data_IF_182057141097
#
_entry.id   IF_182057141097
#
_cell.length_a   1.000
_cell.length_b   1.000
_cell.length_c   1.000
_cell.angle_alpha   90.00
_cell.angle_beta   90.00
_cell.angle_gamma   90.00
#
_symmetry.space_group_name_H-M   'P 1'
#
loop_
_entity.id
_entity.type
_entity.pdbx_description
1 polymer ?
#
# COMPACT_ATOMS: atom_id res chain seq x y z
N UNK A 1 -10.94 14.48 -20.98
CA UNK A 1 -10.83 14.35 -19.83
C UNK A 1 -10.82 12.61 -19.14
N UNK A 2 -12.13 11.87 -19.21
CA UNK A 2 -11.95 10.62 -18.92
C UNK A 2 -10.94 9.66 -19.67
N UNK A 3 -11.14 10.04 -20.85
CA UNK A 3 -9.97 8.85 -21.87
C UNK A 3 -8.28 9.45 -21.35
N UNK A 4 -7.86 10.50 -21.48
CA UNK A 4 -6.66 10.33 -20.67
C UNK A 4 -6.64 10.25 -19.59
N UNK A 5 -7.18 10.09 -18.16
CA UNK A 5 -7.12 9.48 -16.87
C UNK A 5 -7.10 8.08 -16.91
N UNK A 6 -7.93 7.45 -18.61
CA UNK A 6 -8.01 6.13 -18.17
C UNK A 6 -6.52 5.55 -19.22
N UNK A 7 -6.07 6.53 -19.86
CA UNK A 7 -4.14 6.75 -20.40
C UNK A 7 -2.99 6.77 -18.92
N UNK A 8 -3.56 7.47 -17.92
CA UNK A 8 -2.76 8.02 -16.95
C UNK A 8 -2.78 6.42 -15.84
N UNK A 9 -4.14 5.87 -15.67
CA UNK A 9 -3.93 4.78 -14.53
C UNK A 9 -3.13 3.34 -15.71
N UNK A 10 -3.13 3.47 -16.80
CA UNK A 10 -3.04 2.03 -17.51
C UNK A 10 -1.50 1.85 -18.27
N UNK A 11 -0.96 3.40 -18.23
CA UNK A 11 0.75 3.62 -18.80
C UNK A 11 0.70 3.56 -20.60
N UNK A 12 -0.80 3.57 -21.18
CA UNK A 12 -0.67 3.24 -22.51
C UNK A 12 -1.60 4.52 -23.24
N UNK A 13 -0.96 4.77 -24.80
CA UNK A 13 -1.63 5.69 -25.43
C UNK A 13 -3.01 5.23 -26.32
N UNK A 14 -3.72 5.71 -26.79
CA UNK A 14 -5.05 5.76 -26.96
C UNK A 14 -5.32 6.63 -28.78
N UNK A 15 -5.69 5.84 -29.24
CA UNK A 15 -6.01 6.36 -30.65
C UNK A 15 -7.17 6.79 -30.45
N UNK A 16 -8.61 8.18 -30.70
CA UNK A 16 -9.83 7.98 -30.74
C UNK A 16 -9.82 8.38 -32.55
N UNK A 17 -10.94 7.89 -32.87
CA UNK A 17 -11.71 8.07 -34.15
C UNK A 17 -13.24 9.07 -33.64
N UNK A 18 -13.08 10.18 -34.15
CA UNK A 18 -14.15 11.24 -34.37
C UNK A 18 -15.24 11.19 -35.00
N UNK A 19 -15.30 10.49 -35.82
CA UNK A 19 -15.92 10.57 -37.04
C UNK A 19 -17.85 9.80 -36.90
N UNK A 20 -17.63 8.48 -35.60
CA UNK A 20 -18.60 7.99 -34.91
C UNK A 20 -19.30 9.01 -34.10
N UNK A 21 -18.84 9.77 -33.77
CA UNK A 21 -19.35 10.81 -32.38
C UNK A 21 -20.05 12.04 -33.74
N UNK A 22 -19.33 12.47 -34.94
CA UNK A 22 -19.31 13.59 -35.53
C UNK A 22 -20.86 13.72 -36.89
N UNK A 23 -20.66 12.10 -36.96
CA UNK A 23 -21.70 11.87 -37.71
C UNK A 23 -22.80 11.72 -37.67
N UNK A 24 -23.03 11.11 -36.78
CA UNK A 24 -24.71 11.49 -36.03
C UNK A 24 -25.40 12.57 -36.28
N UNK A 25 -25.10 13.90 -36.07
CA UNK A 25 -25.30 15.10 -35.58
C UNK A 25 -25.59 15.84 -37.43
N UNK A 26 -25.19 14.68 -38.04
CA UNK A 26 -25.30 15.24 -39.19
C UNK A 26 -26.51 14.74 -40.09
N UNK A 27 -27.07 13.67 -39.58
CA UNK A 27 -28.42 13.12 -40.02
C UNK A 27 -29.61 13.65 -39.32
N UNK A 28 -29.30 14.15 -38.34
CA UNK A 28 -30.54 14.50 -37.38
C UNK A 28 -30.78 16.38 -37.85
N UNK A 29 -30.04 16.79 -38.80
CA UNK A 29 -30.17 17.92 -38.85
C UNK A 29 -30.26 18.20 -39.96
N UNK A 30 -31.04 17.59 -40.70
CA UNK A 30 -31.33 17.03 -42.22
C UNK A 30 -33.21 17.06 -41.81
N UNK A 31 -33.78 16.97 -40.81
CA UNK A 31 -35.00 16.65 -40.65
C UNK A 31 -35.90 18.00 -39.82
N UNK A 32 -34.60 18.96 -39.03
CA UNK A 32 -35.43 19.67 -38.71
C UNK A 32 -35.68 21.09 -39.47
N UNK A 33 -36.79 21.18 -39.89
CA UNK A 33 -37.13 22.88 -40.65
C UNK A 33 -37.36 23.19 -39.77
N UNK A 34 -36.29 24.20 -38.73
CA UNK A 34 -37.33 25.34 -37.75
C UNK A 34 -37.87 25.91 -38.79
N UNK A 35 -38.72 27.23 -38.62
CA UNK A 35 -39.80 28.27 -39.65
C UNK A 35 -38.94 29.17 -39.57
N UNK A 36 -37.62 29.76 -38.80
CA UNK A 36 -37.20 30.67 -38.85
C UNK A 36 -35.45 31.06 -39.56
N UNK A 37 -35.17 30.11 -40.02
CA UNK A 37 -34.57 29.64 -41.15
C UNK A 37 -33.06 30.28 -40.99
N UNK A 38 -32.72 30.01 -39.96
CA UNK A 38 -31.42 30.13 -39.45
C UNK A 38 -31.03 28.78 -38.16
N UNK A 39 -30.62 28.03 -38.79
CA UNK A 39 -29.92 26.65 -38.70
C UNK A 39 -28.96 26.61 -38.77
N UNK A 40 -28.24 27.33 -38.23
CA UNK A 40 -26.26 28.06 -37.77
C UNK A 40 -26.13 26.72 -37.78
N UNK A 41 -25.52 25.92 -38.87
CA UNK A 41 -24.62 24.83 -39.54
C UNK A 41 -23.23 25.12 -38.40
N UNK A 42 -23.03 23.90 -37.51
CA UNK A 42 -21.70 24.23 -36.96
C UNK A 42 -21.08 23.74 -37.50
N UNK A 43 -20.17 24.35 -38.43
CA UNK A 43 -18.09 24.30 -38.45
C UNK A 43 -18.03 22.82 -38.15
N UNK A 44 -17.14 22.39 -38.78
CA UNK A 44 -16.39 20.89 -38.26
C UNK A 44 -15.96 21.26 -37.38
N UNK A 45 -15.18 22.20 -37.00
CA UNK A 45 -14.56 22.20 -35.33
C UNK A 45 -15.47 22.71 -34.00
N UNK A 46 -16.03 23.31 -34.62
CA UNK A 46 -17.51 23.13 -33.56
C UNK A 46 -18.33 21.65 -32.81
N UNK A 47 -18.65 20.62 -33.96
CA UNK A 47 -18.81 19.55 -34.01
C UNK A 47 -18.16 18.73 -33.14
N UNK A 48 -16.41 18.66 -33.49
CA UNK A 48 -16.08 18.02 -32.71
C UNK A 48 -15.80 18.53 -31.35
N UNK A 49 -15.49 20.03 -31.11
CA UNK A 49 -15.69 20.52 -29.76
C UNK A 49 -17.02 19.79 -29.23
N UNK A 50 -18.10 19.93 -29.43
CA UNK A 50 -18.55 19.67 -28.97
C UNK A 50 -18.80 18.45 -28.16
N UNK A 51 -18.83 17.52 -29.15
CA UNK A 51 -18.11 16.14 -28.87
C UNK A 51 -17.92 16.01 -28.00
N UNK A 52 -16.39 16.37 -27.60
CA UNK A 52 -15.48 15.88 -26.71
C UNK A 52 -15.69 16.83 -25.41
N UNK A 53 -16.70 18.01 -25.47
CA UNK A 53 -16.29 18.77 -23.96
C UNK A 53 -18.52 19.13 -24.04
N UNK A 54 -18.80 18.42 -24.53
CA UNK A 54 -20.50 18.46 -23.87
C UNK A 54 -20.90 17.91 -22.50
N UNK A 55 -20.10 17.31 -22.07
CA UNK A 55 -20.41 17.22 -20.51
C UNK A 55 -21.76 16.37 -20.49
N UNK A 56 -22.20 15.57 -21.22
CA UNK A 56 -23.63 14.74 -21.35
C UNK A 56 -22.79 13.45 -20.27
N UNK A 57 -24.14 12.58 -19.54
CA UNK A 57 -23.80 11.60 -19.58
C UNK A 57 -23.83 10.65 -19.75
N UNK A 58 -22.42 9.45 -20.21
CA UNK A 58 -21.95 8.19 -20.75
C UNK A 58 -21.21 7.86 -20.21
N UNK A 59 -20.97 6.50 -20.92
CA UNK A 59 -19.75 5.76 -20.09
C UNK A 59 -18.56 5.44 -21.01
N UNK A 60 -17.12 5.29 -21.04
CA UNK A 60 -16.28 5.26 -21.72
C UNK A 60 -15.49 3.82 -21.32
N UNK A 61 -15.20 2.24 -22.01
CA UNK A 61 -14.89 1.45 -21.28
C UNK A 61 -14.18 0.57 -22.72
N UNK A 62 -13.06 0.38 -22.03
CA UNK A 62 -12.13 -0.27 -22.58
C UNK A 62 -12.22 -2.28 -22.64
N UNK A 63 -12.51 -2.54 -23.97
CA UNK A 63 -13.15 -4.34 -23.77
C UNK A 63 -11.93 -4.82 -24.49
N UNK A 64 -11.81 -5.92 -24.49
CA UNK A 64 -11.26 -6.85 -25.63
C UNK A 64 -11.39 -6.75 -26.68
N UNK A 65 -10.86 -7.14 -27.83
CA UNK A 65 -11.53 -6.84 -29.38
C UNK A 65 -12.05 -8.23 -29.49
N UNK A 66 -12.24 -9.70 -29.08
CA UNK A 66 -12.78 -10.91 -28.98
C UNK A 66 -13.94 -10.76 -28.43
N UNK A 67 -13.91 -9.71 -27.79
CA UNK A 67 -15.50 -9.56 -26.74
C UNK A 67 -16.40 -8.03 -27.44
N UNK A 68 -15.86 -7.69 -28.59
CA UNK A 68 -16.59 -6.71 -29.39
C UNK A 68 -18.65 -6.52 -29.72
N UNK A 69 -18.34 -7.99 -30.15
CA UNK A 69 -19.53 -8.38 -30.76
C UNK A 69 -20.72 -8.60 -29.99
N UNK A 70 -20.34 -9.62 -28.45
CA UNK A 70 -21.24 -9.49 -27.40
C UNK A 70 -21.28 -8.50 -26.36
N UNK A 71 -20.16 -7.57 -26.48
CA UNK A 71 -20.62 -5.95 -25.34
C UNK A 71 -21.90 -5.61 -26.06
N UNK A 72 -21.18 -5.12 -27.78
CA UNK A 72 -22.26 -4.23 -29.15
C UNK A 72 -23.38 -5.03 -28.64
N UNK A 73 -23.76 -6.52 -28.53
CA UNK A 73 -25.12 -7.00 -28.84
C UNK A 73 -25.74 -7.04 -27.85
N UNK A 74 -25.43 -7.03 -25.97
CA UNK A 74 -25.52 -6.46 -25.08
C UNK A 74 -25.72 -5.38 -25.18
N UNK A 75 -25.59 -4.04 -25.03
CA UNK A 75 -25.99 -2.67 -25.52
C UNK A 75 -27.10 -2.49 -26.20
N UNK A 76 -27.07 -3.35 -27.29
CA UNK A 76 -28.62 -3.15 -28.41
C UNK A 76 -29.75 -3.88 -27.32
N UNK A 77 -29.57 -4.80 -27.09
CA UNK A 77 -30.70 -5.70 -26.13
C UNK A 77 -30.83 -4.41 -24.87
N UNK A 78 -30.23 -3.95 -24.49
CA UNK A 78 -30.52 -2.85 -23.27
C UNK A 78 -31.03 -1.46 -23.70
N UNK A 79 -31.28 -1.38 -25.29
CA UNK A 79 -31.67 -0.25 -25.60
C UNK A 79 -30.80 0.74 -25.81
N UNK A 80 -29.33 0.64 -25.63
CA UNK A 80 -28.49 1.91 -26.16
C UNK A 80 -27.84 1.68 -27.41
N UNK A 81 -28.10 0.60 -28.24
CA UNK A 81 -27.29 0.45 -29.39
C UNK A 81 -27.25 1.75 -30.36
N UNK A 82 -27.92 2.71 -30.30
CA UNK A 82 -28.00 3.79 -31.32
C UNK A 82 -26.82 4.74 -30.33
N UNK A 83 -26.79 4.88 -28.99
CA UNK A 83 -25.75 5.57 -28.48
C UNK A 83 -24.44 4.94 -28.05
N UNK A 84 -24.01 3.84 -28.82
CA UNK A 84 -23.23 3.09 -28.38
C UNK A 84 -22.23 3.20 -29.69
N UNK A 85 -20.93 3.45 -29.25
CA UNK A 85 -20.02 3.48 -30.68
C UNK A 85 -18.84 3.43 -30.08
N UNK A 86 -17.77 2.50 -31.12
CA UNK A 86 -16.53 2.20 -30.68
C UNK A 86 -15.27 3.63 -31.49
N UNK A 87 -15.26 4.05 -30.78
CA UNK A 87 -14.15 5.17 -30.85
C UNK A 87 -12.66 5.40 -31.18
N UNK A 88 -12.12 4.13 -30.50
CA UNK A 88 -10.71 3.78 -30.77
C UNK A 88 -10.18 2.72 -30.40
N UNK A 89 -8.87 2.87 -29.90
CA UNK A 89 -7.92 1.60 -29.91
C UNK A 89 -6.20 2.03 -29.02
N UNK A 90 -6.03 1.11 -28.53
CA UNK A 90 -4.58 1.49 -27.76
C UNK A 90 -4.15 1.33 -28.35
N UNK A 91 -2.56 2.29 -28.54
CA UNK A 91 -1.66 2.55 -29.67
C UNK A 91 -0.32 2.45 -29.18
N UNK A 92 0.76 2.11 -29.28
CA UNK A 92 1.86 1.87 -28.83
C UNK A 92 3.13 3.07 -28.73
N UNK A 93 2.44 4.35 -29.03
CA UNK A 93 3.39 5.69 -28.65
C UNK A 93 3.22 6.24 -27.55
N UNK A 94 2.54 5.80 -26.61
CA UNK A 94 2.21 6.48 -25.55
C UNK A 94 1.53 7.92 -25.66
N UNK A 95 0.86 7.97 -26.79
CA UNK A 95 -0.09 9.01 -27.36
C UNK A 95 -1.44 9.46 -26.85
N UNK A 96 -1.96 10.04 -26.65
CA UNK A 96 -3.81 10.51 -27.07
C UNK A 96 -3.73 11.15 -28.39
N UNK A 97 -3.91 10.53 -29.36
CA UNK A 97 -4.27 10.53 -30.78
C UNK A 97 -5.64 10.64 -31.12
N UNK A 98 -6.30 12.41 -31.17
CA UNK A 98 -7.66 12.35 -31.91
C UNK A 98 -7.46 12.74 -33.61
N UNK A 99 -8.45 11.55 -34.01
CA UNK A 99 -8.26 11.21 -35.55
C UNK A 99 -9.60 11.66 -36.37
N UNK A 100 -9.72 12.47 -37.36
CA UNK A 100 -11.11 12.36 -38.08
C UNK A 100 -10.48 12.33 -39.54
N UNK A 101 -11.61 11.37 -39.84
CA UNK A 101 -10.88 10.97 -41.22
C UNK A 101 -10.16 10.58 -41.21
N UNK A 102 -9.01 10.92 -42.21
CA UNK A 102 -7.41 10.49 -42.07
C UNK A 102 -6.61 11.53 -41.75
N UNK A 103 -7.50 12.70 -40.91
CA UNK A 103 -6.54 13.94 -39.92
C UNK A 103 -6.19 14.03 -38.40
N UNK A 104 -5.21 13.67 -38.23
CA UNK A 104 -4.75 14.03 -36.90
C UNK A 104 -5.06 15.45 -36.39
N UNK A 105 -5.90 15.67 -35.59
CA UNK A 105 -6.40 16.79 -35.24
C UNK A 105 -5.61 17.30 -33.70
N UNK A 106 -5.37 16.05 -33.10
CA UNK A 106 -4.15 16.32 -31.74
C UNK A 106 -3.58 14.66 -31.71
N UNK A 107 -2.16 15.68 -31.48
CA UNK A 107 -1.11 14.34 -30.99
C UNK A 107 -0.28 14.42 -29.47
N UNK A 108 -0.97 14.38 -28.08
CA UNK A 108 -0.01 14.41 -27.02
C UNK A 108 0.37 13.34 -26.49
N UNK A 109 2.03 13.53 -25.79
CA UNK A 109 2.29 12.24 -25.00
C UNK A 109 0.83 12.36 -23.65
N UNK A 110 1.08 11.16 -23.06
CA UNK A 110 0.29 11.19 -22.05
C UNK A 110 0.84 11.44 -20.71
N UNK A 111 2.25 11.87 -20.73
CA UNK A 111 3.01 12.10 -19.45
C UNK A 111 2.40 13.82 -19.50
N UNK A 112 2.66 14.08 -20.40
CA UNK A 112 2.49 16.08 -20.64
C UNK A 112 1.27 16.49 -20.24
N UNK A 113 0.19 15.57 -20.83
CA UNK A 113 -1.27 15.23 -20.08
C UNK A 113 -1.60 15.08 -18.80
N UNK A 114 -0.79 14.44 -18.10
CA UNK A 114 -0.76 13.66 -17.12
C UNK A 114 -0.13 14.68 -16.07
N UNK A 115 0.91 15.56 -16.44
CA UNK A 115 1.51 16.50 -16.12
C UNK A 115 0.87 17.71 -15.81
N UNK A 116 -0.18 18.18 -16.91
CA UNK A 116 -1.14 19.25 -16.56
C UNK A 116 -1.72 19.28 -15.58
N UNK A 117 -2.79 17.93 -15.83
CA UNK A 117 -4.04 17.41 -15.07
C UNK A 117 -3.31 17.04 -13.52
N UNK A 118 -2.02 16.82 -13.30
CA UNK A 118 -1.69 16.78 -11.89
C UNK A 118 -1.33 18.84 -11.08
N UNK A 119 -0.93 19.18 -12.10
CA UNK A 119 -0.33 20.45 -11.63
C UNK A 119 -1.00 21.29 -10.98
N UNK A 120 -2.29 21.64 -10.32
CA UNK A 120 -2.95 22.05 -9.81
C UNK A 120 -2.77 21.64 -8.27
N UNK A 121 -2.81 20.24 -7.89
CA UNK A 121 -2.70 19.74 -7.00
C UNK A 121 -0.72 19.54 -6.24
N UNK A 122 -0.17 19.67 -7.21
CA UNK A 122 1.52 19.54 -6.99
C UNK A 122 1.69 21.10 -6.58
N UNK A 123 1.17 22.18 -6.90
CA UNK A 123 0.71 23.67 -6.53
C UNK A 123 0.31 24.34 -5.30
N UNK A 124 -0.45 22.84 -4.76
CA UNK A 124 -1.50 23.01 -3.44
C UNK A 124 -0.49 22.10 -2.51
N UNK A 125 0.32 21.01 -3.13
CA UNK A 125 0.96 20.42 -2.16
C UNK A 125 2.01 20.67 -1.89
N UNK A 126 2.73 21.25 -2.40
CA UNK A 126 4.19 22.56 -2.58
C UNK A 126 3.60 23.91 -1.54
N UNK A 127 2.84 24.34 -1.16
CA UNK A 127 2.08 25.13 -0.36
C UNK A 127 1.82 24.82 1.20
N UNK A 128 1.12 23.57 1.25
CA UNK A 128 0.95 23.13 2.76
C UNK A 128 2.49 21.76 2.92
N UNK A 129 3.05 20.69 2.15
CA UNK A 129 3.53 19.68 2.53
C UNK A 129 5.09 20.59 2.47
N UNK A 130 6.13 19.72 2.38
CA UNK A 130 7.40 19.98 2.19
C UNK A 130 7.60 20.16 0.72
N UNK A 131 8.51 20.78 0.32
CA UNK A 131 8.01 21.22 -1.36
C UNK A 131 8.90 19.97 -2.06
N UNK A 132 10.08 19.93 -1.07
CA UNK A 132 11.14 18.99 -1.87
C UNK A 132 10.50 17.47 -2.09
N UNK A 133 9.40 16.88 -1.16
CA UNK A 133 8.46 16.08 -1.47
C UNK A 133 7.66 15.71 -2.08
N UNK A 134 7.05 16.65 -2.68
CA UNK A 134 6.04 17.36 -3.19
C UNK A 134 6.48 17.44 -4.50
N UNK A 135 7.77 18.20 -4.72
CA UNK A 135 8.04 18.13 -6.02
C UNK A 135 8.39 16.68 -6.77
N UNK A 136 9.63 15.82 -5.28
CA UNK A 136 9.75 14.74 -5.87
C UNK A 136 8.70 13.59 -6.48
N UNK A 137 7.56 13.70 -5.97
CA UNK A 137 6.10 12.74 -6.39
C UNK A 137 5.84 13.81 -7.83
N UNK A 138 5.91 14.99 -7.78
CA UNK A 138 5.38 15.30 -9.09
C UNK A 138 6.17 14.89 -10.50
N UNK A 139 7.85 15.08 -10.17
CA UNK A 139 8.45 14.85 -11.19
C UNK A 139 9.19 13.43 -11.58
N UNK A 140 8.15 12.37 -10.46
CA UNK A 140 8.47 10.71 -10.58
C UNK A 140 7.50 10.73 -12.19
N UNK A 141 6.26 11.50 -12.38
CA UNK A 141 5.53 11.44 -13.35
C UNK A 141 6.13 11.54 -14.50
N UNK A 142 7.41 11.67 -14.71
CA UNK A 142 8.22 11.85 -15.87
C UNK A 142 8.66 10.48 -15.96
N UNK A 143 8.93 9.79 -15.10
CA UNK A 143 10.11 8.28 -15.72
C UNK A 143 8.67 7.23 -15.89
N UNK A 144 9.38 7.69 -17.34
CA UNK A 144 8.14 6.32 -18.17
C UNK A 144 8.61 5.05 -18.42
N UNK A 145 9.21 4.85 -17.39
CA UNK A 145 9.88 3.36 -17.08
C UNK A 145 9.24 2.98 -15.55
N UNK A 146 8.39 3.62 -14.87
CA UNK A 146 7.71 3.21 -13.89
C UNK A 146 6.64 2.67 -14.52
N UNK A 147 6.65 1.45 -14.28
CA UNK A 147 5.68 0.04 -13.73
C UNK A 147 4.63 0.34 -13.02
N UNK A 148 4.53 1.04 -11.51
CA UNK A 148 3.53 1.09 -10.55
C UNK A 148 3.96 0.31 -9.48
N UNK A 149 3.28 -0.40 -9.31
CA UNK A 149 3.34 -1.34 -8.02
C UNK A 149 3.44 -2.63 -8.54
N UNK A 150 4.71 -3.10 -8.03
CA UNK A 150 4.68 -4.84 -8.46
C UNK A 150 4.26 -5.70 -7.43
N UNK A 151 4.74 -7.20 -7.63
CA UNK A 151 4.75 -8.02 -6.44
C UNK A 151 5.45 -9.51 -6.72
N UNK A 152 6.42 -9.51 -6.28
CA UNK A 152 7.08 -11.03 -6.41
C UNK A 152 7.06 -11.94 -5.47
N UNK A 153 6.83 -13.34 -5.21
CA UNK A 153 6.68 -14.01 -3.95
C UNK A 153 7.64 -15.29 -4.13
N UNK A 154 8.58 -15.32 -3.48
CA UNK A 154 10.20 -16.36 -3.42
C UNK A 154 9.44 -17.33 -2.63
N UNK A 155 8.06 -17.44 -1.95
CA UNK A 155 7.69 -18.91 -1.38
C UNK A 155 6.49 -19.19 -2.26
N UNK A 156 5.56 -20.46 -1.71
CA UNK A 156 4.66 -20.59 -1.66
C UNK A 156 3.10 -20.36 -0.92
N UNK A 157 2.77 -19.18 -1.14
CA UNK A 157 1.71 -18.55 -0.46
C UNK A 157 0.89 -19.18 -0.15
N UNK A 158 -0.02 -20.21 -0.88
CA UNK A 158 -0.91 -21.00 -0.45
C UNK A 158 -0.60 -22.18 0.64
N UNK A 159 0.77 -22.19 1.13
CA UNK A 159 1.30 -23.01 1.82
C UNK A 159 0.52 -22.63 3.52
N UNK A 160 0.19 -23.29 4.12
CA UNK A 160 -0.40 -23.34 5.29
C UNK A 160 0.60 -24.26 6.48
N UNK A 161 1.60 -23.26 6.79
CA UNK A 161 2.42 -24.22 7.63
C UNK A 161 2.60 -24.32 9.08
N UNK A 162 1.51 -23.48 9.27
CA UNK A 162 0.87 -23.67 10.68
C UNK A 162 0.13 -24.38 10.92
N UNK A 163 -0.70 -25.15 9.93
CA UNK A 163 -1.51 -26.82 10.14
C UNK A 163 -0.78 -27.64 10.83
N UNK A 164 0.31 -28.30 10.98
CA UNK A 164 0.48 -29.06 11.45
C UNK A 164 0.91 -28.98 12.79
N UNK A 165 1.04 -27.44 13.65
CA UNK A 165 1.01 -27.09 14.90
C UNK A 165 -0.41 -26.90 15.30
N UNK A 166 -1.49 -26.51 14.82
CA UNK A 166 -2.87 -26.00 14.81
C UNK A 166 -3.84 -27.21 15.21
N UNK A 167 -4.63 -27.61 16.58
CA UNK A 167 -5.38 -28.71 17.21
C UNK A 167 -4.98 -29.32 17.43
N UNK A 168 -3.32 -29.48 17.89
CA UNK A 168 -2.44 -30.67 18.18
C UNK A 168 -1.72 -30.37 19.68
N UNK A 169 -2.27 -29.31 20.42
CA UNK A 169 -1.33 -28.83 21.71
C UNK A 169 -2.51 -28.00 22.33
N UNK A 170 -2.28 -27.33 23.54
CA UNK A 170 -2.62 -26.50 24.25
C UNK A 170 -2.59 -24.69 22.72
N UNK A 171 -3.66 -24.27 23.12
CA UNK A 171 -3.58 -22.92 22.32
C UNK A 171 -2.11 -22.53 22.25
N UNK A 172 -1.42 -21.74 22.09
CA UNK A 172 -0.39 -20.59 22.03
C UNK A 172 -0.35 -19.40 22.40
N UNK A 173 -0.54 -19.08 23.71
CA UNK A 173 -1.65 -17.80 23.49
C UNK A 173 -0.17 -16.45 23.34
N UNK A 174 -0.84 -15.63 22.37
CA UNK A 174 -0.34 -14.24 21.89
C UNK A 174 -0.58 -12.91 22.56
N UNK A 175 -0.11 -12.38 23.18
CA UNK A 175 -0.29 -10.94 23.87
C UNK A 175 -0.71 -10.05 22.99
N UNK A 176 -1.68 -9.31 22.77
CA UNK A 176 -2.32 -7.91 21.45
C UNK A 176 -2.00 -7.19 22.51
N UNK A 177 -0.55 -6.46 22.52
CA UNK A 177 -0.35 -5.33 23.57
C UNK A 177 -1.24 -3.75 22.46
N UNK A 178 -1.53 -3.09 23.75
CA UNK A 178 -1.68 -1.97 23.20
C UNK A 178 -2.22 -1.54 24.73
N UNK A 179 -1.71 0.44 24.36
CA UNK A 179 -1.95 1.33 25.36
C UNK A 179 -3.43 2.31 24.41
N UNK A 180 -3.63 3.51 25.72
CA UNK A 180 -4.50 3.79 24.83
C UNK A 180 -3.84 4.90 23.75
N UNK A 181 -4.75 4.59 22.50
CA UNK A 181 -4.26 5.51 21.62
C UNK A 181 -4.28 4.54 20.25
N UNK A 182 -3.55 3.13 21.03
CA UNK A 182 -3.53 2.19 19.79
C UNK A 182 -4.45 1.81 19.23
N UNK A 183 -5.03 1.52 17.66
CA UNK A 183 -6.25 1.39 16.93
C UNK A 183 -5.54 0.16 16.17
N UNK A 184 -4.82 -0.61 15.93
CA UNK A 184 -4.66 -1.82 15.31
C UNK A 184 -4.99 -2.95 15.93
N UNK A 185 -4.44 -3.19 16.88
CA UNK A 185 -5.28 -4.67 17.76
C UNK A 185 -6.29 -5.73 17.49
N UNK A 186 -6.97 -5.11 16.69
CA UNK A 186 -8.17 -5.94 16.06
C UNK A 186 -7.52 -6.64 14.76
N UNK A 187 -7.31 -5.90 13.61
CA UNK A 187 -6.50 -6.43 12.68
C UNK A 187 -5.46 -7.37 13.41
N UNK A 188 -3.99 -6.92 13.86
CA UNK A 188 -3.45 -7.88 15.01
C UNK A 188 -3.82 -9.39 15.43
N UNK A 189 -4.79 -9.36 16.22
CA UNK A 189 -5.68 -10.32 16.75
C UNK A 189 -5.90 -11.11 15.56
N UNK A 190 -6.69 -10.46 14.79
CA UNK A 190 -6.84 -11.55 13.85
C UNK A 190 -6.01 -12.18 12.78
N UNK A 191 -4.97 -11.24 12.03
CA UNK A 191 -3.74 -12.22 11.96
C UNK A 191 -3.48 -13.64 12.68
N UNK A 192 -2.99 -13.10 13.83
CA UNK A 192 -2.29 -14.17 15.27
C UNK A 192 -3.46 -15.35 15.34
N UNK A 193 -4.90 -15.05 15.71
CA UNK A 193 -5.59 -16.23 15.83
C UNK A 193 -6.03 -17.17 14.29
N UNK A 194 -5.83 -16.80 12.92
CA UNK A 194 -5.71 -17.25 12.03
C UNK A 194 -4.38 -18.04 11.62
N UNK A 195 -3.27 -17.71 12.05
CA UNK A 195 -2.24 -18.50 12.26
C UNK A 195 -2.26 -19.29 13.47
N UNK A 196 -3.67 -19.44 14.06
CA UNK A 196 -3.42 -20.82 15.17
C UNK A 196 -3.27 -20.55 16.55
N UNK A 197 -3.04 -18.64 16.90
CA UNK A 197 -3.13 -18.52 18.17
C UNK A 197 -3.81 -18.37 18.90
N UNK A 198 -3.90 -18.20 20.32
CA UNK A 198 -5.12 -17.65 21.14
C UNK A 198 -4.73 -16.34 21.57
N UNK A 199 -5.57 -15.60 20.61
CA UNK A 199 -4.87 -13.95 20.57
C UNK A 199 -5.45 -13.00 21.71
N UNK A 200 -5.05 -12.59 22.65
CA UNK A 200 -5.44 -12.01 24.11
C UNK A 200 -4.98 -10.67 23.78
N UNK A 201 -6.18 -10.15 24.06
CA UNK A 201 -5.96 -8.03 24.40
C UNK A 201 -5.51 -8.12 25.54
N UNK A 202 -4.24 -7.30 25.65
CA UNK A 202 -3.78 -6.66 26.65
C UNK A 202 -3.14 -5.30 26.83
N UNK A 203 -4.02 -4.37 27.44
CA UNK A 203 -3.91 -3.27 27.93
C UNK A 203 -2.31 -3.20 28.89
N UNK A 204 -1.67 -1.66 28.47
CA UNK A 204 -0.78 -1.56 29.71
C UNK A 204 -0.90 -1.50 31.02
N UNK A 205 -2.00 -1.42 31.46
CA UNK A 205 -2.64 -0.98 32.56
C UNK A 205 -2.96 -2.65 33.37
N UNK A 206 -2.95 -3.82 32.78
CA UNK A 206 -3.10 -4.98 32.78
C UNK A 206 -1.65 -5.22 33.46
N UNK A 207 -0.56 -4.88 33.01
CA UNK A 207 0.66 -5.63 33.08
C UNK A 207 1.09 -4.65 34.86
N UNK A 208 0.71 -3.12 34.23
CA UNK A 208 1.50 -2.04 35.43
C UNK A 208 0.29 -2.91 36.77
N UNK A 209 -0.11 -2.95 36.54
CA UNK A 209 -1.50 -3.50 37.99
C UNK A 209 -1.35 -4.73 38.01
N UNK A 210 -0.49 -5.74 37.63
CA UNK A 210 -0.30 -6.92 37.49
C UNK A 210 -0.81 -7.96 37.46
N UNK A 211 -2.67 -7.62 36.80
CA UNK A 211 -3.65 -8.87 36.66
C UNK A 211 -2.92 -9.56 35.60
N UNK A 212 -2.00 -9.77 34.59
CA UNK A 212 -1.78 -9.80 33.53
C UNK A 212 -0.21 -9.83 33.46
N UNK A 213 0.43 -10.85 33.11
CA UNK A 213 2.17 -11.64 33.19
C UNK A 213 2.33 -11.95 32.12
N UNK A 214 3.58 -11.05 31.34
CA UNK A 214 3.62 -11.52 30.30
C UNK A 214 4.92 -12.89 29.85
N UNK A 215 4.98 -14.05 31.18
CA UNK A 215 5.31 -15.00 31.30
C UNK A 215 4.32 -16.09 30.58
N UNK A 216 2.86 -15.76 30.72
CA UNK A 216 1.91 -16.46 29.97
C UNK A 216 1.86 -16.93 28.56
N UNK A 217 2.35 -16.00 28.23
CA UNK A 217 2.40 -15.57 26.33
C UNK A 217 3.79 -16.12 25.45
N UNK A 218 3.77 -16.99 24.43
CA UNK A 218 4.88 -17.02 24.11
C UNK A 218 4.96 -16.11 22.97
N UNK A 219 4.14 -15.49 22.26
CA UNK A 219 4.57 -14.17 21.88
C UNK A 219 3.74 -12.63 22.10
N UNK A 220 4.58 -11.35 22.37
CA UNK A 220 3.68 -9.99 21.73
C UNK A 220 3.27 -9.40 20.43
N UNK A 221 2.18 -8.82 20.14
CA UNK A 221 2.52 -7.96 19.04
C UNK A 221 2.15 -6.23 20.01
N UNK A 222 3.15 -5.40 20.15
CA UNK A 222 2.71 -4.35 20.71
C UNK A 222 2.40 -3.40 18.89
N UNK A 223 1.21 -3.14 18.84
CA UNK A 223 -0.25 -2.63 17.56
C UNK A 223 0.42 -1.31 17.07
N UNK A 224 0.15 -0.86 16.32
CA UNK A 224 0.29 0.68 16.00
C UNK A 224 -1.31 1.70 16.05
N UNK A 225 -0.97 2.54 16.20
CA UNK A 225 -1.72 4.13 16.73
C UNK A 225 -1.15 4.78 16.81
N UNK A 226 -1.75 5.64 18.12
CA UNK A 226 -1.02 7.34 18.69
C UNK A 226 -0.88 6.97 20.27
N UNK A 227 0.05 6.23 20.79
CA UNK A 227 -0.02 5.83 22.07
C UNK A 227 0.21 6.86 22.61
N UNK A 228 -1.01 7.71 24.07
CA UNK A 228 -0.49 9.01 24.80
C UNK A 228 -0.97 10.15 23.49
N UNK A 229 -1.55 9.87 22.20
CA UNK A 229 -1.51 11.07 21.04
C UNK A 229 -0.09 11.67 20.70
N UNK A 230 0.88 10.53 20.86
CA UNK A 230 2.25 10.70 20.49
C UNK A 230 2.98 11.95 21.07
N UNK A 231 2.64 12.91 22.09
CA UNK A 231 2.85 14.12 23.17
C UNK A 231 4.37 13.98 22.98
N UNK A 232 4.64 13.22 23.14
CA UNK A 232 6.34 13.26 23.96
C UNK A 232 7.16 12.53 22.62
N UNK A 233 6.91 12.51 21.26
CA UNK A 233 7.15 11.90 20.25
C UNK A 233 6.40 10.62 20.12
N UNK A 234 6.27 9.87 19.05
CA UNK A 234 5.67 8.96 18.55
C UNK A 234 5.75 7.19 19.48
N UNK A 235 5.25 6.81 19.97
CA UNK A 235 5.64 5.52 20.61
C UNK A 235 6.47 6.11 22.03
N UNK A 236 6.92 7.38 22.77
CA UNK A 236 7.81 7.84 23.44
C UNK A 236 6.95 7.44 24.91
N UNK A 237 5.74 7.95 24.65
CA UNK A 237 5.00 7.78 26.02
C UNK A 237 4.62 6.38 26.41
N UNK A 238 4.60 5.34 25.59
CA UNK A 238 4.40 4.03 25.90
C UNK A 238 5.59 3.44 26.44
N UNK A 239 6.54 3.20 25.78
CA UNK A 239 8.06 3.42 26.02
C UNK A 239 8.55 3.56 27.23
N UNK A 240 8.12 5.00 27.62
CA UNK A 240 8.39 5.12 29.28
C UNK A 240 7.82 4.45 30.29
N UNK A 241 6.46 4.51 29.72
CA UNK A 241 5.53 3.60 30.48
C UNK A 241 5.56 2.26 30.88
N UNK A 242 6.92 1.26 30.18
CA UNK A 242 7.30 0.48 30.84
C UNK A 242 8.98 0.85 31.54
N UNK A 243 9.19 1.67 30.61
CA UNK A 243 10.93 2.08 31.07
C UNK A 243 11.10 2.26 32.84
N UNK A 244 9.95 3.21 33.02
CA UNK A 244 9.92 3.89 34.46
C UNK A 244 8.82 3.25 35.19
N UNK A 245 8.55 2.44 35.08
CA UNK A 245 7.36 1.66 35.43
C UNK A 245 8.03 0.12 36.54
N UNK A 246 8.19 0.23 37.53
CA UNK A 246 9.55 -1.19 38.03
C UNK A 246 8.77 -2.27 37.80
N UNK A 247 7.93 -2.52 37.32
CA UNK A 247 6.68 -3.93 37.74
C UNK A 247 7.38 -4.29 35.64
N UNK A 248 6.42 -2.86 35.36
CA UNK A 248 6.02 -3.46 33.98
C UNK A 248 7.47 -3.58 33.24
N UNK A 249 8.98 -2.82 33.87
CA UNK A 249 10.14 -3.07 33.33
C UNK A 249 10.02 -4.37 33.48
N UNK A 250 10.15 -4.74 34.82
CA UNK A 250 10.84 -5.98 34.82
C UNK A 250 9.96 -7.26 34.35
N UNK A 251 8.87 -7.53 34.36
CA UNK A 251 8.17 -7.86 33.24
C UNK A 251 8.50 -8.45 31.64
N UNK A 252 8.43 -7.25 31.00
CA UNK A 252 9.39 -7.20 29.64
C UNK A 252 10.84 -7.37 29.58
N UNK A 253 11.58 -7.34 31.03
CA UNK A 253 13.35 -7.54 30.99
C UNK A 253 13.33 -9.12 31.10
N UNK A 254 12.24 -10.13 31.97
CA UNK A 254 12.10 -10.84 31.94
C UNK A 254 11.57 -11.82 30.42
N UNK A 255 10.58 -11.12 30.20
CA UNK A 255 10.16 -11.46 28.67
C UNK A 255 11.10 -11.39 27.63
N UNK A 256 11.74 -10.68 27.10
CA UNK A 256 13.12 -10.64 26.53
C UNK A 256 14.40 -11.23 26.45
N UNK A 257 14.84 -11.76 28.15
CA UNK A 257 15.59 -12.74 28.19
C UNK A 257 15.14 -14.16 28.03
N UNK A 258 13.89 -14.25 27.95
CA UNK A 258 13.59 -16.02 27.75
C UNK A 258 14.34 -15.96 26.01
N UNK A 259 14.23 -17.60 25.76
CA UNK A 259 14.81 -18.13 25.14
C UNK A 259 13.45 -18.88 23.92
N UNK A 260 11.92 -18.62 24.18
CA UNK A 260 11.08 -19.47 23.69
C UNK A 260 9.86 -18.39 23.45
N UNK A 261 10.30 -17.54 23.68
CA UNK A 261 9.52 -15.83 23.28
C UNK A 261 10.23 -15.21 22.16
N UNK A 262 9.16 -14.74 21.32
CA UNK A 262 9.25 -13.72 19.88
C UNK A 262 8.41 -12.30 20.50
N UNK A 263 8.87 -11.44 19.85
CA UNK A 263 7.47 -10.31 19.89
C UNK A 263 7.79 -9.38 18.13
N UNK A 264 6.94 -8.77 17.90
CA UNK A 264 6.38 -8.25 17.04
C UNK A 264 5.75 -6.63 17.32
N UNK A 265 7.13 -5.64 17.10
CA UNK A 265 6.34 -4.41 17.05
C UNK A 265 5.93 -3.92 15.11
N UNK A 266 4.57 -3.18 15.49
CA UNK A 266 4.26 -2.53 14.28
C UNK A 266 3.56 -1.01 14.39
N UNK A 267 4.75 -0.59 13.23
CA UNK A 267 4.46 1.18 13.47
C UNK A 267 4.29 2.11 14.65
N UNK A 268 3.09 2.15 15.68
CA UNK A 268 3.44 2.64 17.16
C UNK A 268 4.20 1.65 17.81
N UNK A 269 4.13 0.70 17.64
CA UNK A 269 4.67 -0.59 18.48
C UNK A 269 6.11 -0.59 18.24
N UNK A 270 6.06 -0.25 16.81
CA UNK A 270 7.33 -0.42 16.32
C UNK A 270 8.55 0.45 17.00
N UNK A 271 7.95 1.89 17.16
CA UNK A 271 8.47 3.21 17.71
C UNK A 271 8.81 2.87 19.31
N UNK A 272 8.00 2.08 20.06
CA UNK A 272 7.77 2.18 21.23
C UNK A 272 9.13 0.91 21.32
N UNK A 273 9.00 -0.05 20.76
CA UNK A 273 9.88 -1.02 20.74
C UNK A 273 11.43 -0.84 20.80
N UNK A 274 11.28 0.59 19.87
CA UNK A 274 12.88 0.66 19.28
C UNK A 274 13.20 2.08 20.46
N UNK A 275 12.54 2.22 21.22
CA UNK A 275 12.90 3.08 22.51
C UNK A 275 13.48 2.07 23.88
N UNK A 276 13.14 1.13 23.36
CA UNK A 276 13.33 -0.33 24.37
C UNK A 276 14.57 -1.12 24.02
N UNK A 277 15.14 -0.13 23.31
CA UNK A 277 16.50 -0.86 22.83
C UNK A 277 17.48 -1.38 23.87
N UNK A 278 17.60 -0.33 25.00
CA UNK A 278 18.67 -0.94 26.39
C UNK A 278 18.01 -2.15 27.17
N UNK A 279 16.87 -2.72 26.76
CA UNK A 279 16.27 -3.77 27.56
C UNK A 279 15.88 -4.66 26.43
N UNK A 280 16.21 -4.88 25.42
CA UNK A 280 15.88 -6.00 24.31
C UNK A 280 17.06 -6.28 23.90
N UNK A 281 17.68 -7.61 24.22
CA UNK A 281 19.06 -8.17 23.61
C UNK A 281 19.32 -7.88 22.44
N UNK A 282 20.33 -7.38 21.69
CA UNK A 282 20.52 -6.86 20.47
C UNK A 282 20.17 -6.03 19.70
N UNK A 283 19.42 -5.49 20.59
CA UNK A 283 18.33 -3.97 19.87
C UNK A 283 19.37 -2.43 19.56
N UNK A 284 20.70 -2.94 20.53
CA UNK A 284 21.14 -1.49 20.71
C UNK A 284 21.94 -0.85 19.46
N UNK A 285 21.52 -1.39 18.09
CA UNK A 285 21.30 -0.88 17.14
C UNK A 285 20.01 -0.14 16.23
N UNK A 286 19.29 -0.07 16.67
CA UNK A 286 17.97 0.11 16.36
C UNK A 286 18.19 1.19 15.82
N UNK A 287 17.02 1.82 15.21
CA UNK A 287 17.13 3.41 14.86
C UNK A 287 16.34 3.93 15.63
N UNK A 288 16.09 5.46 16.20
CA UNK A 288 15.39 5.59 16.99
C UNK A 288 14.17 6.36 15.15
N UNK A 289 12.73 6.41 15.73
CA UNK A 289 11.84 6.91 14.69
C UNK A 289 11.58 8.34 15.04
N UNK A 290 11.42 8.89 13.59
CA UNK A 290 11.37 10.38 13.77
C UNK A 290 10.58 11.04 12.50
N UNK A 291 10.21 11.96 12.47
CA UNK A 291 9.30 12.85 11.52
C UNK A 291 9.79 12.63 10.12
N UNK A 292 8.63 11.98 9.35
CA UNK A 292 8.33 11.80 8.22
C UNK A 292 9.32 13.16 7.27
N UNK A 293 10.37 12.63 6.25
CA UNK A 293 10.51 13.97 5.42
C UNK A 293 9.54 14.67 4.78
N UNK A 294 8.85 13.93 4.24
CA UNK A 294 7.18 14.97 3.84
C UNK A 294 6.64 15.82 4.65
N UNK A 295 7.10 15.40 6.20
CA UNK A 295 6.41 16.51 7.42
C UNK A 295 5.11 16.04 7.14
N UNK A 296 4.69 15.30 6.79
CA UNK A 296 3.30 14.29 6.83
C UNK A 296 2.90 13.31 7.10
N UNK A 297 1.62 13.03 7.66
CA UNK A 297 1.31 11.59 7.78
C UNK A 297 1.29 10.81 6.61
N UNK A 298 1.81 10.01 6.17
CA UNK A 298 1.73 9.51 5.09
C UNK A 298 1.35 8.03 5.07
N UNK A 299 -0.05 7.93 4.65
CA UNK A 299 -1.02 6.91 4.10
C UNK A 299 -1.32 6.47 2.79
N UNK A 300 -0.63 5.58 2.54
CA UNK A 300 -0.12 5.06 1.35
C UNK A 300 -0.10 3.46 1.10
N UNK A 301 -0.31 2.54 0.10
CA UNK A 301 0.25 1.16 -0.67
C UNK A 301 1.58 1.33 -1.31
N UNK A 302 2.66 1.08 -0.44
CA UNK A 302 3.86 0.92 -0.90
C UNK A 302 4.48 -0.55 -1.11
N UNK A 303 5.53 -0.44 -1.86
CA UNK A 303 6.48 -1.64 -2.03
C UNK A 303 7.51 -2.09 -1.19
N UNK A 304 7.90 -3.19 -0.43
CA UNK A 304 8.72 -3.85 0.18
C UNK A 304 9.98 -4.66 -0.49
N UNK A 305 11.03 -5.01 -0.26
CA UNK A 305 11.43 -6.34 -0.39
C UNK A 305 11.99 -6.71 1.30
N UNK A 306 11.48 -8.20 1.08
CA UNK A 306 11.94 -8.90 2.44
C UNK A 306 13.20 -9.27 2.48
N UNK A 307 14.30 -9.08 2.97
CA UNK A 307 15.56 -9.00 2.80
C UNK A 307 16.00 -10.21 3.49
N UNK A 308 17.30 -10.82 3.50
CA UNK A 308 17.56 -11.82 3.97
C UNK A 308 18.12 -11.62 5.40
N UNK A 309 17.44 -11.97 6.57
CA UNK A 309 18.06 -11.63 8.24
C UNK A 309 17.34 -12.81 8.94
N UNK A 310 17.74 -12.80 10.06
CA UNK A 310 17.99 -14.06 11.28
C UNK A 310 16.27 -14.00 11.33
N UNK A 311 15.35 -13.07 11.42
CA UNK A 311 13.92 -12.58 11.58
C UNK A 311 13.55 -13.94 11.62
N UNK A 312 12.88 -14.83 12.62
CA UNK A 312 11.88 -15.90 12.14
C UNK A 312 10.44 -15.67 11.31
N UNK A 313 10.44 -14.43 11.62
CA UNK A 313 8.42 -13.87 11.23
C UNK A 313 8.71 -13.83 9.84
N UNK A 314 10.33 -13.52 9.66
CA UNK A 314 10.10 -13.67 7.65
C UNK A 314 11.19 -14.35 7.05
N UNK A 315 10.90 -15.60 8.20
CA UNK A 315 11.59 -17.02 7.41
C UNK A 315 10.97 -17.35 6.49
N UNK A 316 11.97 -17.80 5.41
CA UNK A 316 11.55 -18.60 3.49
C UNK A 316 11.18 -17.29 3.34
N UNK A 317 11.03 -15.86 3.42
CA UNK A 317 10.47 -14.92 2.28
C UNK A 317 11.13 -13.57 2.00
N UNK A 318 12.81 -14.31 1.53
CA UNK A 318 13.71 -13.14 1.67
C UNK A 318 13.50 -13.42 -0.02
N UNK A 319 14.18 -12.45 -0.16
CA UNK A 319 13.64 -11.86 -2.48
C UNK A 319 12.23 -11.80 -2.36
N UNK A 320 11.18 -11.71 -1.49
CA UNK A 320 9.75 -11.42 -1.85
C UNK A 320 9.47 -9.71 -2.20
N UNK A 321 8.93 -9.68 -2.78
CA UNK A 321 8.54 -7.98 -3.04
C UNK A 321 7.15 -7.80 -3.17
N UNK A 322 6.79 -7.34 -1.87
CA UNK A 322 5.09 -7.52 -1.43
C UNK A 322 4.82 -5.83 -1.54
N UNK A 323 3.46 -5.59 -2.20
CA UNK A 323 3.16 -4.67 -1.40
C UNK A 323 2.53 -4.37 -0.03
N UNK A 324 2.34 -2.93 0.63
CA UNK A 324 2.09 -3.03 2.10
C UNK A 324 1.47 -1.32 2.18
N UNK A 325 0.05 -1.98 3.42
CA UNK A 325 -0.22 -0.56 3.57
C UNK A 325 1.04 0.36 4.42
N UNK A 326 1.30 1.45 4.76
CA UNK A 326 2.27 2.16 5.40
C UNK A 326 0.71 3.30 5.78
N UNK A 327 1.10 3.71 7.29
CA UNK A 327 0.21 5.04 7.71
C UNK A 327 0.85 5.43 9.26
N UNK A 328 1.93 6.41 9.05
CA UNK A 328 2.23 6.96 9.81
C UNK A 328 3.04 8.38 9.48
N UNK A 329 2.98 9.46 10.92
CA UNK A 329 3.83 10.68 10.50
C UNK A 329 5.20 10.91 11.05
N UNK A 330 6.07 9.77 11.83
CA UNK A 330 7.07 9.21 12.55
C UNK A 330 7.29 8.00 12.27
N UNK A 331 7.78 7.98 11.15
CA UNK A 331 8.37 6.48 10.04
C UNK A 331 10.09 6.24 10.12
N UNK A 332 10.31 8.10 10.06
CA UNK A 332 11.86 7.85 9.37
C UNK A 332 12.71 7.11 10.67
N UNK A 333 13.73 6.18 9.65
CA UNK A 333 14.92 5.64 10.66
C UNK A 333 15.88 6.88 10.91
N UNK A 334 16.22 7.04 12.05
CA UNK A 334 17.20 7.75 12.15
C UNK A 334 18.56 7.41 12.96
N UNK A 335 19.33 7.03 12.73
CA UNK A 335 20.92 6.73 13.38
C UNK A 335 21.58 7.72 14.08
N UNK A 336 21.84 7.33 14.90
CA UNK A 336 23.22 8.50 15.91
C UNK A 336 24.62 8.97 15.08
N UNK A 337 25.14 7.82 14.41
CA UNK A 337 25.95 7.42 13.52
C UNK A 337 26.06 6.62 12.82
N UNK A 338 27.02 6.22 11.74
CA UNK A 338 27.27 6.04 10.21
C UNK A 338 27.12 4.62 10.76
N UNK A 339 28.26 4.41 12.16
CA UNK A 339 28.33 2.77 12.28
C UNK A 339 27.21 2.29 12.54
N UNK A 340 26.49 2.71 13.95
CA UNK A 340 25.20 2.76 14.20
C UNK A 340 24.22 2.04 13.15
N UNK A 341 23.93 2.82 12.13
CA UNK A 341 23.16 2.78 10.81
C UNK A 341 24.06 0.95 10.16
N UNK A 342 25.73 1.37 9.72
CA UNK A 342 25.74 0.23 9.00
C UNK A 342 25.88 -1.12 9.61
N UNK A 343 25.60 -0.89 10.87
CA UNK A 343 25.49 -2.36 12.11
C UNK A 343 24.13 -2.91 11.95
N UNK A 344 22.60 -1.74 11.80
CA UNK A 344 21.68 -2.32 11.75
C UNK A 344 21.30 -2.79 10.19
N UNK A 345 21.92 -2.45 9.46
CA UNK A 345 21.66 -3.02 7.87
C UNK A 345 22.22 -4.46 7.92
N UNK A 346 22.74 -4.99 8.85
CA UNK A 346 22.55 -6.19 8.79
C UNK A 346 21.70 -7.03 9.09
N UNK A 347 20.91 -6.40 10.50
CA UNK A 347 19.83 -6.75 10.83
C UNK A 347 18.48 -6.68 10.31
N UNK A 348 18.62 -5.56 9.21
CA UNK A 348 17.13 -5.21 8.37
C UNK A 348 16.87 -6.10 8.00
N UNK A 349 15.23 -6.24 7.91
CA UNK A 349 14.84 -7.25 7.43
C UNK A 349 13.48 -6.98 5.82
N UNK A 350 13.25 -6.03 5.81
CA UNK A 350 12.75 -4.93 5.16
C UNK A 350 13.29 -3.42 4.54
N UNK A 351 13.17 -3.55 3.18
CA UNK A 351 13.48 -2.28 2.87
C UNK A 351 12.05 -1.59 1.82
N UNK A 352 12.15 -0.07 1.78
CA UNK A 352 11.16 0.20 0.46
C UNK A 352 11.98 0.26 -0.47
N UNK A 353 11.09 -0.26 -1.63
CA UNK A 353 11.84 -0.10 -2.87
C UNK A 353 10.57 0.11 -4.08
N UNK A 354 11.67 0.60 -4.91
CA UNK A 354 11.11 1.44 -6.45
C UNK A 354 10.04 0.18 -7.32
N UNK A 355 9.73 0.52 -8.13
CA UNK A 355 9.40 0.08 -9.26
C UNK A 355 9.83 -1.14 -10.13
N UNK A 356 11.33 -0.82 -9.65
CA UNK A 356 12.24 -2.15 -10.75
C UNK A 356 12.60 -3.19 -9.31
N UNK A 357 12.07 -2.47 -8.12
CA UNK A 357 12.63 -3.61 -7.14
C UNK A 357 13.51 -3.30 -6.55
N UNK A 358 14.65 -1.93 -6.39
CA UNK A 358 15.67 -1.89 -5.88
C UNK A 358 15.35 -0.82 -4.89
N UNK A 359 15.84 -1.02 -3.60
CA UNK A 359 16.36 -0.34 -2.44
C UNK A 359 16.00 0.91 -2.74
N UNK A 360 15.18 1.96 -1.92
CA UNK A 360 15.10 3.43 -3.04
C UNK A 360 14.95 4.57 -1.35
N UNK A 361 15.63 5.57 -1.50
CA UNK A 361 15.14 6.61 -1.03
C UNK A 361 14.04 7.61 -1.27
N UNK A 362 14.02 7.59 -2.38
CA UNK A 362 13.24 8.41 -3.27
C UNK A 362 11.60 8.90 -2.84
N UNK A 363 11.01 9.48 -2.65
CA UNK A 363 9.57 9.62 -2.05
C UNK A 363 8.53 9.74 -3.67
N UNK A 364 7.30 9.22 -3.82
CA UNK A 364 6.70 8.53 -2.55
C UNK A 364 6.94 7.05 -2.77
N UNK A 365 8.09 6.25 -3.31
CA UNK A 365 8.27 4.76 -2.88
C UNK A 365 8.43 4.38 -1.26
N UNK A 366 9.75 5.37 -0.75
CA UNK A 366 10.24 5.53 0.08
C UNK A 366 9.31 6.64 0.95
N UNK A 367 7.96 6.36 1.42
CA UNK A 367 7.35 7.37 2.14
C UNK A 367 8.18 8.39 3.30
N UNK A 368 8.91 7.88 4.02
CA UNK A 368 9.36 8.66 5.59
C UNK A 368 10.15 8.81 5.06
N UNK A 369 11.28 8.62 4.41
CA UNK A 369 12.62 9.06 3.62
C UNK A 369 13.59 8.19 4.86
N UNK A 370 13.47 7.13 5.07
CA UNK A 370 14.71 6.33 6.03
C UNK A 370 15.70 6.03 5.07
N UNK A 371 17.04 6.10 5.49
CA UNK A 371 18.15 5.53 4.77
C UNK A 371 18.23 4.59 4.00
N UNK A 372 18.52 4.30 2.83
CA UNK A 372 18.55 2.95 2.10
C UNK A 372 17.47 2.50 2.55
N UNK A 373 16.22 2.57 2.04
CA UNK A 373 14.76 2.21 2.42
C UNK A 373 14.36 1.53 3.69
N UNK A 374 15.35 1.30 4.53
CA UNK A 374 15.12 0.82 5.67
C UNK A 374 14.02 0.73 6.62
N UNK A 375 13.12 -0.04 6.86
CA UNK A 375 11.71 -0.14 7.48
C UNK A 375 11.59 -1.18 8.56
N UNK A 376 12.07 -2.41 8.18
CA UNK A 376 12.17 -3.02 9.20
C UNK A 376 13.12 -3.10 9.99
N UNK A 377 13.41 -3.82 10.81
CA UNK A 377 14.67 -4.73 12.02
C UNK A 377 14.43 -5.77 12.49
N UNK A 378 15.11 -6.34 13.04
CA UNK A 378 15.38 -7.65 13.77
C UNK A 378 16.61 -8.01 15.02
N UNK A 379 16.48 -8.53 16.16
CA UNK A 379 17.81 -9.02 16.46
C UNK A 379 18.68 -9.99 15.66
N UNK A 380 19.72 -10.13 16.52
CA UNK A 380 20.86 -11.26 15.86
C UNK A 380 19.95 -12.68 16.05
N UNK A 381 19.83 -12.86 16.90
CA UNK A 381 18.59 -13.81 17.43
C UNK A 381 17.26 -14.13 16.42
N UNK A 382 16.99 -13.29 16.09
CA UNK A 382 15.42 -12.93 14.98
C UNK A 382 14.56 -13.10 15.43
N UNK A 383 14.46 -13.26 17.14
CA UNK A 383 13.26 -13.69 17.85
C UNK A 383 12.34 -12.35 18.00
N UNK A 384 13.29 -11.39 18.04
CA UNK A 384 12.19 -10.01 17.61
C UNK A 384 12.31 -9.09 16.91
N UNK A 385 11.36 -8.76 16.35
CA UNK A 385 11.05 -7.90 14.89
C UNK A 385 10.61 -6.40 15.00
N UNK A 386 10.56 -5.60 15.05
CA UNK A 386 10.22 -4.09 14.25
C UNK A 386 10.14 -3.53 12.91
N UNK A 387 8.97 -3.44 12.96
CA UNK A 387 8.47 -2.79 11.39
C UNK A 387 7.47 -1.68 11.46
N UNK A 388 7.56 -0.79 10.33
CA UNK A 388 7.16 0.45 10.35
C UNK A 388 5.36 0.24 9.16
N UNK A 389 5.53 -0.11 8.35
CA UNK A 389 4.42 -1.00 7.41
C UNK A 389 3.42 -1.83 8.53
N UNK A 390 2.24 -1.97 7.73
CA UNK A 390 1.37 -2.74 8.18
C UNK A 390 0.92 -3.85 7.92
N UNK A 391 1.62 -5.44 8.36
CA UNK A 391 1.01 -6.62 7.31
C UNK A 391 -0.17 -6.59 7.91
N UNK A 392 -0.29 -6.59 9.14
CA UNK A 392 -1.53 -7.09 9.71
C UNK A 392 -3.01 -6.83 8.99
N UNK A 393 -2.85 -4.98 8.67
CA UNK A 393 -4.21 -4.55 7.99
C UNK A 393 -4.17 -5.30 6.22
N UNK A 394 -2.79 -5.97 5.67
CA UNK A 394 -3.13 -6.50 4.48
C UNK A 394 -3.12 -7.93 4.48
N UNK A 395 -3.29 -9.05 5.35
CA UNK A 395 -3.06 -10.40 5.78
C UNK A 395 -4.18 -10.58 4.74
N UNK A 396 -5.16 -10.38 3.64
CA UNK A 396 -6.36 -10.78 2.80
C UNK A 396 -5.91 -10.03 1.79
N UNK A 397 -6.05 -10.71 0.10
CA UNK A 397 -6.36 -10.16 -0.74
C UNK A 397 -6.88 -8.61 -0.92
N UNK A 398 -8.22 -8.83 -0.27
CA UNK A 398 -8.98 -7.92 -0.39
C UNK A 398 -9.54 -6.40 0.25
N UNK A 399 -7.90 -6.79 1.07
CA UNK A 399 -7.60 -5.22 1.98
C UNK A 399 -6.64 -4.96 0.82
N UNK A 400 -5.79 -5.14 0.31
CA UNK A 400 -4.52 -4.50 -0.89
C UNK A 400 -5.43 -3.71 -1.65
N UNK A 401 -5.39 -2.62 -2.09
CA UNK A 401 -5.91 -1.28 -2.96
C UNK A 401 -5.15 -1.69 -4.25
N UNK A 402 -4.26 -2.14 -4.51
CA UNK A 402 -3.96 -2.99 -5.23
C UNK A 402 -3.46 -4.68 -5.26
N UNK A 403 -3.52 -5.05 -6.23
CA UNK A 403 -2.71 -6.47 -5.81
C UNK A 403 -2.39 -7.33 -7.38
N UNK A 404 -1.79 -8.34 -7.72
CA UNK A 404 -1.53 -8.87 -8.87
C UNK A 404 -3.06 -10.02 -9.25
N UNK A 405 -3.35 -9.84 -10.58
CA UNK A 405 -4.50 -10.34 -11.03
C UNK A 405 -4.83 -12.34 -10.46
N UNK A 406 -3.40 -12.71 -10.49
CA UNK A 406 -3.39 -13.92 -10.21
C UNK A 406 -3.57 -14.02 -8.54
N UNK A 407 -3.63 -13.18 -7.74
CA UNK A 407 -4.22 -13.00 -6.23
C UNK A 407 -5.74 -13.07 -6.29
N UNK A 408 -7.12 -14.15 -6.00
CA UNK A 408 -7.84 -14.33 -5.78
C UNK A 408 -8.02 -13.28 -4.75
N UNK A 409 -9.25 -12.95 -4.48
CA UNK A 409 -9.77 -11.84 -3.76
C UNK A 409 -10.43 -13.16 -2.29
N UNK A 410 -11.23 -14.05 -3.41
CA UNK A 410 -11.79 -15.14 -2.76
C UNK A 410 -11.19 -16.53 -2.80
N UNK A 411 -11.44 -17.39 -2.41
CA UNK A 411 -10.77 -19.15 -2.63
C UNK A 411 -12.11 -19.39 -3.08
N UNK A 412 -11.73 -20.85 -3.79
CA UNK A 412 -13.26 -21.49 -4.58
C UNK A 412 -14.11 -21.76 -3.66
N UNK A 413 -14.33 -21.90 -2.15
CA UNK A 413 -15.15 -21.79 -1.47
C UNK A 413 -15.87 -20.62 -1.06
N UNK A 414 -15.62 -19.54 -1.60
CA UNK A 414 -16.04 -18.40 -1.25
C UNK A 414 -15.44 -17.67 -0.04
N UNK A 415 -14.38 -17.89 0.69
CA UNK A 415 -13.85 -17.51 2.03
C UNK A 415 -13.15 -16.37 1.30
N UNK A 416 -12.49 -15.28 2.18
CA UNK A 416 -11.56 -14.37 1.98
C UNK A 416 -10.23 -15.29 1.52
N UNK A 417 -9.25 -14.86 0.73
CA UNK A 417 -8.11 -15.32 0.93
C UNK A 417 -7.08 -14.45 1.22
N UNK A 418 -6.45 -14.82 1.24
CA UNK A 418 -4.92 -14.55 2.42
C UNK A 418 -3.95 -14.25 1.18
N UNK A 419 -3.53 -12.99 1.78
CA UNK A 419 -2.15 -12.67 0.93
C UNK A 419 -1.53 -13.12 1.41
N UNK A 420 0.15 -12.74 0.63
CA UNK A 420 1.25 -13.55 0.80
C UNK A 420 1.59 -13.00 2.59
N UNK A 421 1.48 -11.88 3.06
CA UNK A 421 2.29 -11.57 4.26
C UNK A 421 1.01 -12.14 5.61
N UNK A 422 0.11 -13.27 5.35
CA UNK A 422 -0.39 -14.84 6.54
C UNK A 422 0.73 -15.66 6.38
N UNK A 423 2.15 -15.40 5.72
CA UNK A 423 3.14 -16.13 5.80
C UNK A 423 4.06 -16.12 7.25
N UNK A 424 4.20 -14.11 7.46
CA UNK A 424 4.66 -14.08 8.77
C UNK A 424 4.27 -14.26 9.99
N UNK A 425 2.93 -14.59 10.17
CA UNK A 425 2.09 -15.13 11.32
C UNK A 425 1.85 -16.47 11.58
N UNK A 426 2.38 -17.10 10.12
CA UNK A 426 2.10 -18.81 10.23
C UNK A 426 3.95 -19.14 10.39
N UNK A 427 4.91 -18.10 10.09
CA UNK A 427 6.38 -18.54 10.32
C UNK A 427 6.36 -18.06 12.27
N UNK A 428 5.55 -17.43 12.94
CA UNK A 428 5.73 -17.09 14.39
C UNK A 428 5.27 -18.29 15.07
N UNK A 429 4.14 -19.32 14.22
CA UNK A 429 3.25 -20.29 14.85
C UNK A 429 4.02 -21.16 14.71
N UNK A 430 4.75 -21.72 13.68
CA UNK A 430 5.54 -22.76 13.26
C UNK A 430 6.60 -22.40 14.39
N UNK A 431 7.35 -21.16 14.13
CA UNK A 431 8.54 -21.56 15.49
C UNK A 431 8.16 -21.77 16.62
N UNK A 432 6.81 -21.37 17.31
CA UNK A 432 6.46 -22.03 18.91
C UNK A 432 5.75 -23.25 19.15
N UNK A 433 6.16 -23.86 17.82
CA UNK A 433 5.47 -25.32 17.54
C UNK A 433 3.74 -25.80 18.19
#
# INVERSE_FOLDING_TARGET
>A
AVVAEMMFASHVGVTLYLDALTYAEREADVDDYDVSGTAKKLGENDAVLAALFNEELGAVVQIRRADRDVVMAALRAAGLGAESHIIGHLNATDELRLVRATRVLLAEKRIDLQRAWSETSHAIQSLRDNPATARAEYDRLLDTADTGLGAAVSFDATADIAAPFVGKSAARRMSILREQGVNGQLEMAHAFTRAGFEAVDVHMSDIISGRVSLRDFRGFAACGGFSYGDVLGAGEGWAKSVLFNPRARDEFEAFFKRNDSFALGVCNGCQMMSNLHEIIPGAENWPHLERNASEQYEARTVQVEIRASPSILFAGMAGSRLPVATAHGEGRAVFRDVAQRDAARWLCSAQFVDAAGRATEQFPANPNGSPMGMTAFTTPDGRFTIMMPHPERVVLNVNLSWRPQEWPGRTADGRPAFSPWMRMFRNARAWVG
#
